data_IF_438431192229
#
_entry.id   IF_438431192229
#
_cell.length_a   1.000
_cell.length_b   1.000
_cell.length_c   1.000
_cell.angle_alpha   90.00
_cell.angle_beta   90.00
_cell.angle_gamma   90.00
#
_symmetry.space_group_name_H-M   'P 1'
#
loop_
_entity.id
_entity.type
_entity.pdbx_description
1 polymer ?
#
# COMPACT_ATOMS: atom_id res chain seq x y z
N UNK A 1 31.75 -2.74 11.90
CA UNK A 1 30.49 -1.29 11.55
C UNK A 1 29.24 -2.99 10.83
N UNK A 2 28.37 -3.26 11.26
CA UNK A 2 26.99 -4.21 10.47
C UNK A 2 26.35 -3.13 9.75
N UNK A 3 26.24 -2.83 8.33
CA UNK A 3 25.51 -2.27 7.68
C UNK A 3 24.18 -2.35 8.07
N UNK A 4 23.68 -1.11 8.96
CA UNK A 4 21.98 -0.94 8.93
C UNK A 4 20.96 -1.17 7.70
N UNK A 5 20.32 -2.16 7.81
CA UNK A 5 19.66 -2.55 6.76
C UNK A 5 18.16 -1.27 6.67
N UNK A 6 18.60 -0.07 6.14
CA UNK A 6 17.59 1.31 5.96
C UNK A 6 16.77 0.89 5.14
N UNK A 7 16.67 0.10 4.46
CA UNK A 7 15.01 -0.66 3.74
C UNK A 7 14.15 -1.10 4.31
N UNK A 8 14.38 -1.20 4.82
CA UNK A 8 12.88 -1.52 6.18
C UNK A 8 12.20 -0.73 6.92
N UNK A 9 12.80 0.12 7.56
CA UNK A 9 12.22 0.93 8.33
C UNK A 9 12.44 2.23 8.29
N UNK A 10 11.64 3.29 8.20
CA UNK A 10 11.74 4.80 8.34
C UNK A 10 11.42 5.63 9.49
N UNK A 11 12.49 6.57 9.91
CA UNK A 11 12.13 7.14 11.08
C UNK A 11 11.95 8.14 11.04
N UNK A 12 11.33 8.23 11.86
CA UNK A 12 10.52 9.90 12.18
C UNK A 12 11.14 10.66 13.09
N UNK A 13 11.71 11.37 12.40
CA UNK A 13 12.64 12.47 13.28
C UNK A 13 11.73 13.32 14.04
N UNK A 14 10.97 12.94 15.35
CA UNK A 14 10.39 13.93 15.90
C UNK A 14 11.25 14.07 17.50
N UNK A 15 12.17 15.48 17.18
CA UNK A 15 13.32 15.38 18.88
C UNK A 15 12.13 15.54 20.19
N UNK A 16 11.76 14.59 20.19
CA UNK A 16 10.94 14.52 21.50
C UNK A 16 11.72 13.98 22.53
N UNK A 17 11.88 14.36 23.93
CA UNK A 17 12.84 14.19 24.72
C UNK A 17 12.77 13.00 25.22
N UNK A 18 12.08 11.99 24.79
CA UNK A 18 11.34 10.71 25.39
C UNK A 18 12.39 9.33 24.36
N UNK A 19 12.66 9.69 22.97
CA UNK A 19 12.98 8.64 22.19
C UNK A 19 13.36 8.58 21.09
N UNK A 20 12.93 7.75 20.15
CA UNK A 20 12.90 7.76 18.72
C UNK A 20 11.70 6.57 18.06
N UNK A 21 10.87 6.98 17.39
CA UNK A 21 9.85 6.44 16.46
C UNK A 21 10.37 5.82 15.42
N UNK A 22 10.41 3.85 14.95
CA UNK A 22 10.46 3.54 13.92
C UNK A 22 9.24 3.28 13.25
N UNK A 23 8.81 3.04 11.88
CA UNK A 23 8.08 2.69 11.14
C UNK A 23 8.37 1.44 10.18
N UNK A 24 8.26 0.37 10.13
CA UNK A 24 8.21 -0.94 9.39
C UNK A 24 7.45 -0.48 8.14
N UNK A 25 8.22 -1.11 6.99
CA UNK A 25 7.29 -0.89 5.70
C UNK A 25 6.27 -1.80 5.66
N UNK A 26 6.29 -3.08 6.42
CA UNK A 26 5.37 -3.59 6.07
C UNK A 26 3.64 -2.96 6.77
N UNK A 27 4.09 -2.08 8.15
CA UNK A 27 2.91 -1.20 8.19
C UNK A 27 2.11 -0.59 6.85
N UNK A 28 3.19 0.58 6.38
CA UNK A 28 3.20 1.35 5.58
C UNK A 28 2.35 0.20 4.36
N UNK A 29 2.97 -0.42 4.27
CA UNK A 29 2.27 -1.35 2.87
C UNK A 29 1.02 -1.93 3.24
N UNK A 30 0.36 -1.49 4.74
CA UNK A 30 -1.08 -2.39 4.88
C UNK A 30 -2.06 -1.10 4.99
N UNK A 31 -1.58 0.15 4.91
CA UNK A 31 -2.09 1.03 4.84
C UNK A 31 -2.18 1.45 3.73
N UNK A 32 -1.33 1.43 2.60
CA UNK A 32 -1.32 1.71 1.39
C UNK A 32 -2.46 0.37 0.38
N UNK A 33 -2.16 -0.97 0.77
CA UNK A 33 -3.41 -2.03 0.65
C UNK A 33 -4.68 -1.76 0.56
N UNK A 34 -5.19 -1.02 2.27
CA UNK A 34 -6.00 -0.83 2.71
C UNK A 34 -6.54 0.42 2.03
N UNK A 35 -6.28 1.72 1.70
CA UNK A 35 -6.80 2.70 1.47
C UNK A 35 -6.91 2.30 -0.48
N UNK A 36 -5.99 1.60 -0.83
CA UNK A 36 -6.35 1.43 -2.27
C UNK A 36 -8.08 0.57 -2.57
N UNK A 37 -7.83 -0.17 -1.50
CA UNK A 37 -9.12 -1.25 -1.42
C UNK A 37 -10.12 -0.20 -1.06
N UNK A 38 -10.30 0.74 -0.76
CA UNK A 38 -11.31 1.84 -0.52
C UNK A 38 -11.83 2.35 -1.20
N UNK A 39 -11.15 2.55 -2.79
CA UNK A 39 -11.22 3.30 -3.76
C UNK A 39 -12.42 2.65 -4.84
N UNK A 40 -14.12 2.83 -5.07
CA UNK A 40 -14.31 2.81 -5.89
C UNK A 40 -13.96 2.15 -7.36
N UNK A 41 -14.22 1.17 -7.72
CA UNK A 41 -13.90 0.55 -8.79
C UNK A 41 -12.43 -0.06 -8.79
N UNK A 42 -12.13 -0.49 -7.66
CA UNK A 42 -10.96 -1.37 -7.27
C UNK A 42 -11.66 -2.82 -6.69
N UNK A 43 -11.48 -3.67 -7.84
CA UNK A 43 -11.96 -4.98 -6.76
C UNK A 43 -11.09 -5.87 -5.96
N UNK A 44 -9.50 -5.20 -6.04
CA UNK A 44 -8.72 -6.04 -5.42
C UNK A 44 -7.15 -5.64 -5.71
N UNK A 45 -6.45 -5.85 -4.78
CA UNK A 45 -4.95 -6.32 -5.13
C UNK A 45 -4.39 -7.37 -5.71
N UNK A 46 -4.21 -7.20 -6.89
CA UNK A 46 -3.15 -8.37 -7.57
C UNK A 46 -2.02 -9.19 -6.44
N UNK A 47 -2.20 -10.23 -6.77
CA UNK A 47 -1.26 -11.07 -5.56
C UNK A 47 -1.45 -11.39 -4.48
N UNK A 48 -2.93 -10.35 -3.96
CA UNK A 48 -3.43 -11.03 -2.53
C UNK A 48 -3.91 -12.44 -2.85
N UNK A 49 -4.03 -13.14 -1.97
CA UNK A 49 -4.30 -14.65 -1.80
C UNK A 49 -5.89 -14.23 -2.15
N UNK A 50 -6.30 -15.26 -2.54
CA UNK A 50 -8.09 -15.77 -2.89
C UNK A 50 -8.61 -16.07 -1.21
N UNK A 51 -9.70 -15.45 -0.93
CA UNK A 51 -10.07 -16.02 0.55
C UNK A 51 -9.87 -17.62 0.63
N UNK A 52 -10.42 -18.37 -0.10
CA UNK A 52 -9.84 -19.85 -0.33
C UNK A 52 -8.45 -20.28 -0.30
N UNK A 53 -7.29 -19.54 -0.54
CA UNK A 53 -6.25 -20.40 -0.55
C UNK A 53 -5.70 -19.40 1.00
N UNK A 54 -6.38 -17.94 1.14
CA UNK A 54 -5.93 -17.55 2.36
C UNK A 54 -6.81 -18.43 3.93
N UNK A 55 -7.28 -18.74 3.66
CA UNK A 55 -8.36 -19.73 4.67
C UNK A 55 -7.61 -20.97 5.15
N UNK A 56 -6.92 -21.34 4.06
CA UNK A 56 -5.82 -22.96 3.92
C UNK A 56 -4.84 -22.44 4.66
N UNK A 57 -4.07 -20.94 4.33
CA UNK A 57 -2.55 -20.50 5.11
C UNK A 57 -2.85 -20.43 6.12
N UNK A 58 -4.01 -19.58 6.80
CA UNK A 58 -4.22 -19.35 8.16
C UNK A 58 -3.72 -17.63 8.18
N UNK A 59 -3.81 -16.88 7.31
CA UNK A 59 -3.54 -15.40 7.65
C UNK A 59 -4.11 -14.68 6.24
N UNK A 60 -4.44 -13.52 6.02
CA UNK A 60 -4.76 -12.42 5.58
C UNK A 60 -3.57 -11.50 5.41
N UNK A 61 -2.96 -11.48 4.53
CA UNK A 61 -1.96 -10.65 4.53
C UNK A 61 -2.22 -9.37 3.11
N UNK A 62 -2.60 -8.09 4.10
CA UNK A 62 -3.20 -7.69 2.90
C UNK A 62 -1.90 -6.23 2.21
N UNK A 63 -1.00 -6.64 2.98
CA UNK A 63 0.37 -6.21 2.14
C UNK A 63 0.33 -7.02 0.95
N UNK A 64 -0.05 -7.97 0.50
CA UNK A 64 0.46 -9.18 -0.95
C UNK A 64 -0.07 -8.30 -1.77
N UNK A 65 0.82 -8.01 -3.03
CA UNK A 65 0.16 -6.53 -3.70
C UNK A 65 0.89 -5.58 -3.64
N UNK A 66 1.43 -5.29 -2.59
CA UNK A 66 1.83 -3.86 -2.39
C UNK A 66 3.46 -4.11 -1.79
N UNK A 67 4.25 -2.90 -2.59
CA UNK A 67 5.74 -3.59 -2.23
C UNK A 67 5.92 -1.71 -1.80
N UNK A 68 6.78 -1.61 -1.07
CA UNK A 68 6.73 -0.32 -0.22
C UNK A 68 8.83 -0.33 -0.28
N UNK A 69 9.44 0.87 -0.75
CA UNK A 69 10.63 1.31 -0.94
C UNK A 69 10.92 2.56 0.07
N UNK A 70 11.48 2.68 0.76
CA UNK A 70 11.97 3.44 1.93
C UNK A 70 12.84 3.79 1.41
N UNK A 71 13.30 5.13 1.14
CA UNK A 71 14.46 5.90 1.08
C UNK A 71 14.75 7.22 2.25
N UNK A 72 15.57 8.10 2.92
CA UNK A 72 15.57 8.90 3.55
C UNK A 72 14.63 10.18 3.23
N UNK A 73 14.07 10.28 3.72
CA UNK A 73 12.74 11.22 3.76
C UNK A 73 11.52 11.14 2.50
N UNK A 74 11.96 9.77 1.86
CA UNK A 74 11.24 9.40 0.42
C UNK A 74 10.58 8.20 0.82
N UNK A 75 9.04 7.81 0.50
CA UNK A 75 8.21 6.89 0.48
C UNK A 75 7.73 6.60 -1.08
N UNK A 76 8.26 5.87 -1.44
CA UNK A 76 7.54 5.25 -2.81
C UNK A 76 6.90 3.77 -2.80
N UNK A 77 5.81 4.03 -3.33
CA UNK A 77 4.63 2.69 -3.58
C UNK A 77 4.65 1.91 -5.12
N UNK A 78 5.02 0.92 -4.60
CA UNK A 78 4.30 0.43 -5.71
C UNK A 78 3.17 -0.78 -5.34
N UNK A 79 2.02 -0.42 -6.32
CA UNK A 79 0.76 -1.48 -5.88
C UNK A 79 0.42 -2.56 -7.39
N UNK A 80 -0.06 -3.06 -7.09
CA UNK A 80 -0.70 -4.11 -8.66
C UNK A 80 -2.57 -4.28 -7.85
N UNK A 81 -3.32 -3.82 -8.96
CA UNK A 81 -4.89 -3.82 -8.52
C UNK A 81 -5.48 -4.69 -9.76
N UNK A 82 -6.37 -5.11 -9.68
CA UNK A 82 -7.76 -5.97 -10.46
C UNK A 82 -8.75 -4.30 -10.40
N UNK A 83 -8.95 -4.46 -11.79
CA UNK A 83 -10.37 -3.23 -11.93
C UNK A 83 -11.55 -3.26 -12.18
N UNK A 84 -12.75 -2.86 -11.75
CA UNK A 84 -14.04 -3.27 -11.80
C UNK A 84 -14.44 -3.16 -13.22
N UNK A 85 -15.25 -3.44 -14.47
CA UNK A 85 -15.61 -3.22 -15.51
C UNK A 85 -16.21 -2.10 -15.17
N UNK A 86 -16.54 -1.29 -16.54
CA UNK A 86 -17.28 -0.23 -16.49
C UNK A 86 -16.49 1.12 -15.74
N UNK A 87 -15.47 0.68 -15.03
CA UNK A 87 -14.89 1.71 -14.63
C UNK A 87 -13.54 2.54 -15.34
N UNK A 88 -13.69 3.35 -15.06
CA UNK A 88 -12.52 4.36 -15.86
C UNK A 88 -10.96 3.95 -15.65
N UNK A 89 -10.38 3.37 -16.28
CA UNK A 89 -8.76 2.86 -15.63
C UNK A 89 -8.22 4.07 -14.99
N UNK A 90 -7.99 5.31 -15.94
CA UNK A 90 -7.25 6.49 -15.45
C UNK A 90 -7.82 7.08 -14.01
N UNK A 91 -8.99 7.00 -14.01
CA UNK A 91 -10.03 7.78 -13.29
C UNK A 91 -9.50 6.61 -11.79
N UNK A 92 -9.91 5.75 -11.78
CA UNK A 92 -9.86 5.17 -10.46
C UNK A 92 -8.39 4.89 -10.38
N UNK A 93 -7.06 4.80 -11.28
CA UNK A 93 -5.95 4.79 -10.94
C UNK A 93 -5.36 6.36 -10.39
N UNK A 94 -5.88 7.75 -10.66
CA UNK A 94 -5.79 8.65 -10.25
C UNK A 94 -6.11 8.77 -8.43
N UNK A 95 -7.45 7.60 -8.02
CA UNK A 95 -8.11 8.40 -7.01
C UNK A 95 -7.29 7.23 -6.12
N UNK A 96 -6.63 6.06 -6.82
CA UNK A 96 -6.20 5.57 -5.85
C UNK A 96 -4.65 6.18 -4.98
N UNK A 97 -4.39 6.63 -6.61
CA UNK A 97 -3.10 7.54 -6.15
C UNK A 97 -2.85 8.44 -4.79
N UNK A 98 -4.22 9.27 -5.02
CA UNK A 98 -4.51 10.62 -4.13
C UNK A 98 -4.75 9.39 -2.97
N UNK A 99 -5.73 8.34 -2.56
CA UNK A 99 -6.23 8.10 -1.53
C UNK A 99 -4.60 7.53 -0.76
N UNK A 100 -4.00 6.52 -1.27
CA UNK A 100 -2.67 5.86 -1.11
C UNK A 100 -1.76 7.31 -0.45
N UNK A 101 -1.72 7.76 -1.00
CA UNK A 101 -0.81 8.86 -0.72
C UNK A 101 -1.01 9.65 0.95
N UNK A 102 -2.62 10.33 0.58
CA UNK A 102 -2.81 10.76 1.72
C UNK A 102 -3.24 9.88 3.23
N UNK A 103 -3.56 8.74 3.03
CA UNK A 103 -3.41 7.92 4.03
C UNK A 103 -1.94 7.57 4.89
N UNK A 104 -1.02 7.64 3.80
CA UNK A 104 0.44 7.33 4.50
C UNK A 104 0.92 8.63 5.26
N UNK A 105 0.38 9.71 4.25
CA UNK A 105 1.02 11.32 4.96
C UNK A 105 0.50 11.76 6.01
N UNK A 106 -0.92 11.08 6.32
CA UNK A 106 -1.62 11.78 7.59
C UNK A 106 -1.50 10.75 8.60
N UNK A 107 -1.74 9.23 8.38
CA UNK A 107 -1.42 8.25 9.61
C UNK A 107 0.25 8.31 10.00
N UNK A 108 0.95 8.47 9.37
CA UNK A 108 2.92 8.37 9.94
C UNK A 108 3.90 9.91 9.19
N UNK A 109 3.14 10.61 9.10
CA UNK A 109 3.98 12.11 8.64
C UNK A 109 5.18 11.58 7.80
N UNK A 110 4.65 11.07 6.72
CA UNK A 110 5.77 9.67 5.93
C UNK A 110 5.45 11.42 4.80
N UNK A 111 7.06 11.63 3.77
CA UNK A 111 6.13 11.99 2.54
C UNK A 111 6.39 11.41 1.18
N UNK A 112 5.47 10.76 0.96
CA UNK A 112 5.27 10.20 -0.03
C UNK A 112 5.42 10.58 -1.65
N UNK A 113 6.29 9.82 -2.46
CA UNK A 113 7.03 10.77 -3.61
C UNK A 113 6.36 10.37 -4.70
N UNK A 114 5.90 8.80 -4.44
CA UNK A 114 5.52 8.56 -6.03
C UNK A 114 4.78 6.83 -5.52
N UNK A 115 3.70 6.96 -5.87
CA UNK A 115 2.74 5.62 -6.22
C UNK A 115 2.58 5.36 -7.39
N UNK A 116 3.20 4.09 -7.59
CA UNK A 116 3.35 3.53 -9.11
C UNK A 116 2.36 2.42 -8.63
N UNK A 117 1.00 2.33 -10.02
CA UNK A 117 -0.18 1.11 -10.31
C UNK A 117 0.29 0.48 -11.49
N UNK A 118 -0.11 -1.06 -11.43
CA UNK A 118 -0.20 -1.31 -12.20
C UNK A 118 -1.42 -2.12 -12.03
N UNK A 119 -2.19 -2.42 -13.25
CA UNK A 119 -3.07 -2.64 -13.44
C UNK A 119 -2.76 -3.95 -14.05
N UNK A 120 -3.56 -4.96 -13.33
CA UNK A 120 -3.04 -6.34 -13.28
C UNK A 120 -4.10 -7.22 -14.30
N UNK A 121 -5.85 -6.82 -14.26
CA UNK A 121 -6.63 -7.37 -15.07
C UNK A 121 -8.05 -6.72 -14.77
N UNK A 122 -8.89 -6.77 -15.12
CA UNK A 122 -10.54 -6.49 -15.26
C UNK A 122 -11.18 -7.29 -14.96
N UNK A 123 -11.98 -7.43 -13.85
CA UNK A 123 -13.06 -8.09 -13.59
C UNK A 123 -14.83 -7.41 -13.43
N UNK A 124 -15.71 -8.27 -13.94
CA UNK A 124 -16.92 -7.70 -13.23
C UNK A 124 -17.16 -8.03 -11.84
N UNK A 125 -18.29 -6.83 -11.78
CA UNK A 125 -18.09 -7.07 -10.10
C UNK A 125 -19.37 -8.37 -10.11
N UNK A 126 -18.94 -8.72 -8.88
CA UNK A 126 -19.46 -10.17 -8.81
C UNK A 126 -21.08 -9.91 -8.69
N UNK A 127 -21.66 -10.85 -9.29
CA UNK A 127 -23.04 -10.45 -9.30
C UNK A 127 -23.63 -11.58 -7.59
N UNK A 128 -23.82 -11.13 -7.01
CA UNK A 128 -24.23 -12.07 -5.77
C UNK A 128 -25.25 -12.67 -5.59
#
# INVERSE_FOLDING_TARGET
MSEENTSTYENIEEENSIGHVQIAGEVIAIIAGLAATEVDGVSRLAGSLSNELASRLGKKNPAKGVKVELLPGEVKVDLAIDVLYEYSIPTVTTQVQDKVKQAIETMTGLNVTKVNIRVAGVRMADAN
#
